data_IF_723947198099
#
_entry.id   IF_723947198099
#
_cell.length_a   1.000
_cell.length_b   1.000
_cell.length_c   1.000
_cell.angle_alpha   90.00
_cell.angle_beta   90.00
_cell.angle_gamma   90.00
#
_symmetry.space_group_name_H-M   'P 1'
#
loop_
_entity.id
_entity.type
_entity.pdbx_description
1 polymer ?
#
# COMPACT_ATOMS: atom_id res chain seq x y z
N UNK A 1 -8.62 -34.05 22.57
CA UNK A 1 -8.27 -33.26 21.08
C UNK A 1 -8.10 -31.55 21.68
N UNK A 2 -9.72 -31.04 21.86
CA UNK A 2 -9.82 -30.03 22.79
C UNK A 2 -8.07 -29.02 23.66
N UNK A 3 -7.81 -29.78 24.61
CA UNK A 3 -6.54 -29.71 25.09
C UNK A 3 -5.53 -29.60 24.68
N UNK A 4 -5.40 -30.11 23.28
CA UNK A 4 -4.04 -30.70 23.21
C UNK A 4 -3.91 -29.80 22.16
N UNK A 5 -5.11 -29.11 21.10
CA UNK A 5 -4.62 -28.79 20.04
C UNK A 5 -5.81 -27.08 20.03
N UNK A 6 -5.59 -26.80 21.67
CA UNK A 6 -6.10 -25.81 22.08
C UNK A 6 -6.18 -24.05 21.32
N UNK A 7 -4.82 -23.71 20.15
CA UNK A 7 -4.22 -23.20 19.60
C UNK A 7 -5.37 -23.13 18.52
N UNK A 8 -6.76 -24.21 17.49
CA UNK A 8 -6.96 -24.37 16.88
C UNK A 8 -8.51 -23.73 17.17
N UNK A 9 -8.84 -23.36 18.26
CA UNK A 9 -10.50 -23.25 18.90
C UNK A 9 -10.62 -21.67 19.58
N UNK A 10 -11.43 -21.15 18.75
CA UNK A 10 -11.59 -19.68 19.20
C UNK A 10 -11.80 -19.52 20.44
N UNK A 11 -11.95 -18.04 21.37
CA UNK A 11 -12.49 -17.94 21.95
C UNK A 11 -13.83 -17.93 22.13
N UNK A 12 -14.59 -18.19 23.70
CA UNK A 12 -15.85 -17.81 23.78
C UNK A 12 -16.02 -16.35 23.92
N UNK A 13 -17.45 -15.82 23.65
CA UNK A 13 -17.73 -13.98 24.13
C UNK A 13 -17.68 -14.02 25.17
N UNK A 14 -17.45 -14.91 26.43
CA UNK A 14 -16.90 -14.37 27.92
C UNK A 14 -15.83 -13.88 27.77
N UNK A 15 -14.81 -15.25 27.41
CA UNK A 15 -13.42 -15.00 27.24
C UNK A 15 -12.71 -13.20 26.72
N UNK A 16 -13.61 -13.61 25.43
CA UNK A 16 -12.97 -11.94 24.69
C UNK A 16 -13.83 -10.92 25.08
N UNK A 17 -14.91 -10.66 26.27
CA UNK A 17 -15.54 -9.87 27.09
C UNK A 17 -14.48 -9.72 27.88
N UNK A 18 -14.14 -10.71 28.99
CA UNK A 18 -13.16 -10.22 29.58
C UNK A 18 -11.38 -9.70 29.35
N UNK A 19 -11.11 -10.63 27.65
CA UNK A 19 -9.81 -9.90 27.75
C UNK A 19 -10.32 -8.08 26.81
N UNK A 20 -11.16 -7.77 26.63
CA UNK A 20 -11.88 -6.32 26.20
C UNK A 20 -12.17 -5.49 27.66
N UNK A 21 -12.48 -6.17 29.13
CA UNK A 21 -12.02 -5.42 30.10
C UNK A 21 -11.17 -5.13 31.06
N UNK A 22 -10.01 -6.11 30.49
CA UNK A 22 -8.99 -5.64 31.97
C UNK A 22 -7.67 -6.29 30.90
N UNK A 23 -7.66 -7.01 29.73
CA UNK A 23 -6.65 -6.84 29.09
C UNK A 23 -5.93 -5.91 28.57
N UNK A 24 -4.68 -6.04 28.51
CA UNK A 24 -3.80 -4.67 27.52
C UNK A 24 -4.06 -5.09 26.43
N UNK A 25 -4.25 -3.79 25.62
CA UNK A 25 -4.82 -3.17 24.42
C UNK A 25 -3.35 -2.99 23.59
N UNK A 26 -3.05 -4.10 22.89
CA UNK A 26 -1.73 -3.44 21.76
C UNK A 26 -2.41 -2.97 20.53
N UNK A 27 -1.70 -2.10 20.21
CA UNK A 27 -1.92 -1.37 18.59
C UNK A 27 -0.92 -1.31 17.30
N UNK A 28 -1.69 -1.87 16.64
CA UNK A 28 -0.61 -1.74 14.86
C UNK A 28 -0.38 -0.41 14.69
N UNK A 29 0.53 -0.29 13.60
CA UNK A 29 0.57 0.93 13.11
C UNK A 29 -0.44 0.92 12.05
N UNK A 30 -1.01 0.43 11.49
CA UNK A 30 -1.71 0.69 10.53
C UNK A 30 -3.45 1.09 11.40
N UNK A 31 -3.40 0.68 12.47
CA UNK A 31 -4.82 0.95 13.23
C UNK A 31 -4.61 2.57 13.77
N UNK A 32 -3.68 3.18 13.69
CA UNK A 32 -3.35 4.24 14.08
C UNK A 32 -3.33 5.27 12.97
N UNK A 33 -2.19 4.88 11.91
CA UNK A 33 -2.72 5.64 10.88
C UNK A 33 -3.82 5.45 10.12
N UNK A 34 -4.57 4.84 10.36
CA UNK A 34 -6.46 4.87 9.88
C UNK A 34 -7.10 6.22 10.68
N UNK A 35 -6.30 6.67 11.78
CA UNK A 35 -6.77 8.08 12.19
C UNK A 35 -7.13 8.90 10.99
N UNK A 36 -6.01 9.09 10.29
CA UNK A 36 -5.75 10.51 9.69
C UNK A 36 -6.73 10.44 8.16
N UNK A 37 -7.26 8.85 7.96
CA UNK A 37 -8.29 8.51 6.78
C UNK A 37 -9.91 8.49 6.98
N UNK A 38 -10.14 8.75 8.21
CA UNK A 38 -11.67 8.70 8.56
C UNK A 38 -11.35 10.20 8.76
N UNK A 39 -13.17 10.57 8.68
CA UNK A 39 -13.55 12.03 9.12
C UNK A 39 -13.32 12.56 10.26
N UNK A 40 -13.31 13.73 10.46
CA UNK A 40 -13.40 14.34 12.19
C UNK A 40 -14.24 13.56 12.80
N UNK A 41 -15.43 12.97 12.87
CA UNK A 41 -16.32 12.81 14.42
C UNK A 41 -15.92 11.42 13.90
N UNK A 42 -15.85 10.51 13.47
CA UNK A 42 -15.09 8.99 13.25
C UNK A 42 -14.09 9.12 13.84
N UNK A 43 -13.12 9.84 14.02
CA UNK A 43 -11.72 10.10 14.30
C UNK A 43 -12.52 10.43 15.75
N UNK A 44 -12.76 11.23 15.84
CA UNK A 44 -13.09 11.59 17.33
C UNK A 44 -13.84 10.60 18.22
N UNK A 45 -14.57 9.32 17.76
CA UNK A 45 -15.21 8.45 18.07
C UNK A 45 -14.34 6.98 18.44
N UNK A 46 -13.23 7.07 17.65
CA UNK A 46 -11.92 6.19 17.77
C UNK A 46 -11.51 6.86 18.88
N UNK A 47 -10.37 7.97 19.49
CA UNK A 47 -10.20 8.22 20.08
C UNK A 47 -10.80 8.32 21.39
N UNK A 48 -12.00 8.59 21.26
CA UNK A 48 -12.78 8.10 22.78
C UNK A 48 -12.84 6.43 23.05
N UNK A 49 -12.82 6.03 22.15
CA UNK A 49 -12.91 4.54 22.28
C UNK A 49 -11.50 3.95 23.16
N UNK A 50 -10.45 4.60 22.71
CA UNK A 50 -9.36 4.54 23.16
C UNK A 50 -8.61 5.10 24.87
N UNK A 51 -9.57 5.95 24.86
CA UNK A 51 -9.71 6.52 25.69
C UNK A 51 -10.22 6.08 26.77
N UNK A 52 -11.35 5.23 27.11
CA UNK A 52 -11.72 3.90 27.81
C UNK A 52 -10.94 3.00 28.04
N UNK A 53 -9.78 2.73 27.74
CA UNK A 53 -8.84 1.66 28.40
C UNK A 53 -7.18 2.48 27.92
N UNK A 54 -7.24 3.53 28.28
CA UNK A 54 -6.07 4.33 28.61
C UNK A 54 -5.43 3.94 29.68
N UNK A 55 -5.30 3.51 30.88
CA UNK A 55 -4.69 2.71 31.63
C UNK A 55 -4.21 1.40 31.19
N UNK A 56 -4.85 0.63 30.09
CA UNK A 56 -4.60 -0.83 29.31
C UNK A 56 -3.38 -0.71 28.00
N UNK A 57 -3.53 0.51 27.58
CA UNK A 57 -2.54 0.73 26.53
C UNK A 57 -1.34 0.31 26.19
N UNK A 58 -1.16 -0.39 25.21
CA UNK A 58 0.80 -0.82 25.22
C UNK A 58 0.89 -0.43 23.57
N UNK A 59 2.08 0.23 23.30
CA UNK A 59 2.50 1.26 22.27
C UNK A 59 3.97 0.06 22.17
N UNK A 60 4.00 -0.69 21.21
CA UNK A 60 5.16 -1.18 20.62
C UNK A 60 6.09 0.08 20.07
N UNK A 61 7.07 0.08 20.60
CA UNK A 61 8.42 0.86 19.87
C UNK A 61 8.26 0.52 18.45
N UNK A 62 8.16 -0.24 17.99
CA UNK A 62 8.08 -0.28 16.52
C UNK A 62 6.98 0.46 15.86
N UNK A 63 6.03 0.39 16.42
CA UNK A 63 4.82 0.35 15.87
C UNK A 63 4.87 2.10 16.00
N UNK A 64 5.16 2.61 17.34
CA UNK A 64 5.41 4.26 17.31
C UNK A 64 6.18 4.55 16.13
N UNK A 65 7.46 4.21 16.10
CA UNK A 65 8.43 4.41 15.56
C UNK A 65 8.30 4.66 13.33
N UNK A 66 7.34 3.59 13.22
CA UNK A 66 6.87 3.35 12.17
C UNK A 66 5.10 4.82 11.56
N UNK A 67 5.13 4.91 12.98
CA UNK A 67 3.99 5.52 13.01
C UNK A 67 4.38 7.23 12.27
N UNK A 68 5.49 7.70 13.22
CA UNK A 68 6.16 8.53 13.17
C UNK A 68 6.71 8.93 11.79
N UNK A 69 7.53 7.65 11.12
CA UNK A 69 7.51 7.88 9.22
C UNK A 69 6.90 8.21 8.55
N UNK A 70 5.36 7.52 9.06
CA UNK A 70 4.58 7.45 7.96
C UNK A 70 3.14 8.29 7.75
N UNK A 71 3.35 8.63 9.08
CA UNK A 71 2.19 9.98 9.35
C UNK A 71 1.73 10.79 8.03
N UNK A 72 3.23 11.41 7.80
CA UNK A 72 2.96 13.04 7.29
C UNK A 72 2.57 11.97 5.51
N UNK A 73 2.69 10.92 5.38
CA UNK A 73 2.89 10.27 3.96
C UNK A 73 1.49 10.56 4.16
N UNK A 74 0.34 9.69 5.36
CA UNK A 74 -0.76 9.06 4.82
C UNK A 74 -1.72 10.64 4.84
N UNK A 75 -1.21 11.73 5.76
CA UNK A 75 -1.72 12.83 5.30
C UNK A 75 -1.90 13.44 4.10
N UNK A 76 -0.60 13.46 3.35
CA UNK A 76 -0.64 13.64 2.02
C UNK A 76 -1.14 13.16 1.03
N UNK A 77 -1.05 11.73 1.18
CA UNK A 77 -1.91 10.70 0.33
C UNK A 77 -3.68 10.63 0.48
N UNK A 78 -4.15 11.29 1.51
CA UNK A 78 -5.38 11.35 1.91
C UNK A 78 -5.95 13.02 1.40
N UNK A 79 -4.92 14.04 1.32
CA UNK A 79 -5.25 15.47 0.15
C UNK A 79 -5.13 14.76 -1.09
N UNK A 80 -4.29 14.27 -1.43
CA UNK A 80 -4.27 14.06 -2.85
C UNK A 80 -5.29 13.19 -3.70
N UNK A 81 -6.34 12.67 -2.32
CA UNK A 81 -7.43 11.85 -3.22
C UNK A 81 -8.35 13.27 -3.01
N UNK A 82 -8.60 13.79 -2.68
CA UNK A 82 -9.43 15.48 -2.68
C UNK A 82 -9.06 16.29 -4.49
N UNK A 83 -7.71 16.28 -4.34
CA UNK A 83 -6.88 17.29 -5.26
C UNK A 83 -7.33 16.33 -6.74
N UNK A 84 -7.57 14.91 -6.73
CA UNK A 84 -7.54 13.91 -7.98
C UNK A 84 -9.14 14.34 -8.56
N UNK A 85 -9.93 14.51 -7.56
CA UNK A 85 -11.18 14.33 -7.96
C UNK A 85 -11.33 15.98 -8.42
N UNK A 86 -10.95 16.80 -7.27
CA UNK A 86 -11.02 18.34 -7.91
C UNK A 86 -11.25 18.51 -9.70
N UNK A 87 -9.44 17.79 -9.06
CA UNK A 87 -8.55 18.06 -11.16
C UNK A 87 -9.75 17.39 -12.16
N UNK A 88 -10.91 16.59 -11.74
CA UNK A 88 -11.84 15.81 -12.80
C UNK A 88 -12.98 16.68 -12.94
N UNK A 89 -12.76 18.02 -12.12
CA UNK A 89 -13.92 18.50 -12.67
C UNK A 89 -13.53 19.60 -13.08
N UNK A 90 -13.75 19.38 -14.76
CA UNK A 90 -13.61 20.09 -16.04
C UNK A 90 -14.80 19.85 -17.20
N UNK A 91 -15.13 20.75 -17.84
CA UNK A 91 -15.97 20.63 -19.00
C UNK A 91 -15.04 19.34 -19.32
N UNK A 92 -16.43 18.36 -20.20
CA UNK A 92 -15.92 17.30 -21.06
C UNK A 92 -15.42 17.84 -22.22
N UNK A 93 -14.23 18.23 -22.82
CA UNK A 93 -13.93 18.78 -24.09
C UNK A 93 -14.45 17.92 -24.77
N UNK A 94 -13.61 17.02 -24.91
CA UNK A 94 -14.57 15.66 -26.31
C UNK A 94 -15.28 15.77 -26.83
N UNK A 95 -16.26 15.95 -25.67
CA UNK A 95 -18.07 16.34 -26.00
C UNK A 95 -18.26 17.41 -26.16
N UNK A 96 -18.06 18.70 -25.56
CA UNK A 96 -18.30 19.99 -26.06
C UNK A 96 -17.42 20.09 -27.77
N UNK A 97 -16.25 19.10 -27.61
CA UNK A 97 -16.08 19.69 -29.33
C UNK A 97 -16.73 18.97 -30.40
N UNK A 98 -17.82 17.77 -30.11
CA UNK A 98 -18.50 17.09 -31.38
C UNK A 98 -19.41 18.02 -31.18
N UNK A 99 -19.60 19.42 -30.73
CA UNK A 99 -21.12 20.30 -31.22
C UNK A 99 -20.27 21.12 -32.06
N UNK A 100 -21.15 21.04 -33.37
CA UNK A 100 -20.33 21.90 -34.46
C UNK A 100 -20.53 23.85 -34.25
N UNK A 101 -21.71 23.86 -33.54
CA UNK A 101 -22.38 25.37 -32.80
C UNK A 101 -21.27 25.75 -32.17
N UNK A 102 -20.26 26.92 -32.25
CA UNK A 102 -19.14 27.36 -31.65
C UNK A 102 -20.26 27.95 -30.62
N UNK A 103 -21.41 29.06 -30.82
CA UNK A 103 -21.88 30.08 -29.95
C UNK A 103 -22.61 28.47 -28.73
N UNK A 104 -23.26 27.47 -29.05
CA UNK A 104 -23.84 26.65 -28.27
C UNK A 104 -22.86 25.95 -27.64
N UNK A 105 -21.58 25.46 -28.37
CA UNK A 105 -20.24 25.09 -27.23
C UNK A 105 -20.01 25.97 -26.57
N UNK A 106 -19.99 27.52 -26.22
CA UNK A 106 -19.46 28.53 -25.67
C UNK A 106 -20.27 28.46 -24.24
N UNK A 107 -22.02 28.47 -24.70
CA UNK A 107 -22.79 28.32 -23.78
C UNK A 107 -22.91 27.31 -22.96
N UNK A 108 -22.72 26.13 -23.44
CA UNK A 108 -22.82 24.98 -22.57
C UNK A 108 -21.29 24.86 -21.81
N UNK A 109 -20.13 24.90 -22.31
CA UNK A 109 -19.13 25.24 -21.65
C UNK A 109 -19.26 26.09 -20.23
N UNK A 110 -19.49 27.45 -20.20
CA UNK A 110 -19.89 28.59 -19.32
C UNK A 110 -20.75 27.60 -18.10
N UNK A 111 -21.61 27.07 -18.46
CA UNK A 111 -22.89 26.24 -17.33
C UNK A 111 -21.92 25.36 -16.92
N UNK A 112 -21.17 24.47 -17.53
CA UNK A 112 -20.34 23.92 -16.63
C UNK A 112 -19.33 24.27 -16.09
N UNK A 113 -18.52 25.36 -16.08
CA UNK A 113 -17.35 25.70 -15.77
C UNK A 113 -17.90 26.57 -14.18
N UNK A 114 -19.41 26.83 -14.52
CA UNK A 114 -19.88 27.92 -13.57
C UNK A 114 -20.21 26.41 -12.06
N UNK A 115 -20.96 25.55 -12.71
CA UNK A 115 -21.30 24.32 -11.90
C UNK A 115 -19.71 23.72 -11.04
N UNK A 116 -19.00 23.12 -12.06
CA UNK A 116 -17.95 22.85 -11.54
C UNK A 116 -17.15 24.05 -10.58
N UNK A 117 -16.86 25.36 -10.88
CA UNK A 117 -16.38 26.41 -9.94
C UNK A 117 -16.91 25.90 -8.34
N UNK A 118 -18.43 25.85 -8.40
CA UNK A 118 -19.34 25.30 -7.15
C UNK A 118 -19.24 25.00 -6.43
N UNK A 119 -18.91 23.66 -7.50
CA UNK A 119 -18.88 22.24 -6.75
C UNK A 119 -17.20 22.00 -5.91
N UNK A 120 -16.20 22.46 -7.20
CA UNK A 120 -14.99 22.46 -6.12
C UNK A 120 -15.28 23.25 -4.64
N UNK A 121 -15.74 24.34 -4.98
CA UNK A 121 -15.68 25.22 -3.32
C UNK A 121 -16.55 24.29 -2.35
N UNK A 122 -17.43 23.50 -2.53
CA UNK A 122 -18.16 22.65 -1.92
C UNK A 122 -17.03 21.26 -1.36
N UNK A 123 -16.54 20.85 -2.79
CA UNK A 123 -15.70 20.01 -2.08
C UNK A 123 -14.29 19.99 -1.31
N UNK A 124 -14.00 21.44 -1.64
CA UNK A 124 -12.81 22.04 -0.46
C UNK A 124 -13.62 22.16 0.50
N UNK A 125 -14.25 22.84 0.79
CA UNK A 125 -14.90 22.91 2.25
C UNK A 125 -15.44 21.70 3.05
N UNK A 126 -15.60 21.02 2.65
CA UNK A 126 -15.49 19.39 3.11
C UNK A 126 -14.45 18.75 3.46
N UNK A 127 -13.19 18.87 2.80
CA UNK A 127 -12.10 18.33 2.49
C UNK A 127 -11.51 19.24 4.05
N UNK A 128 -12.09 20.34 3.67
CA UNK A 128 -11.10 21.37 5.47
C UNK A 128 -11.84 21.37 6.45
N UNK A 129 -13.13 20.43 6.49
CA UNK A 129 -13.66 20.22 7.74
C UNK A 129 -13.57 18.42 7.92
N UNK A 130 -13.17 17.64 7.00
CA UNK A 130 -12.61 16.76 7.90
C UNK A 130 -11.36 15.98 7.63
N UNK A 131 -10.35 16.31 6.44
CA UNK A 131 -9.16 15.82 6.09
C UNK A 131 -8.20 16.66 7.05
N UNK A 132 -7.44 15.72 7.09
CA UNK A 132 -6.24 17.33 8.27
C UNK A 132 -5.29 17.47 6.78
N UNK A 133 -4.72 18.73 6.93
CA UNK A 133 -3.60 19.28 5.71
C UNK A 133 -2.34 19.35 6.25
N UNK A 134 -1.34 18.90 5.26
CA UNK A 134 0.05 18.48 5.69
C UNK A 134 0.63 19.73 6.39
N UNK A 135 0.27 21.16 5.90
CA UNK A 135 0.57 22.00 6.82
C UNK A 135 -0.01 22.21 8.48
N UNK A 136 -0.69 22.38 8.55
CA UNK A 136 -1.76 21.57 9.94
C UNK A 136 -0.93 20.15 10.70
N UNK A 137 -0.69 19.16 10.16
CA UNK A 137 0.01 18.07 10.51
C UNK A 137 1.34 18.33 10.71
N UNK A 138 2.03 19.62 10.27
CA UNK A 138 3.56 19.91 10.60
C UNK A 138 3.51 20.85 12.10
N UNK A 139 2.32 21.58 11.82
CA UNK A 139 2.51 22.65 12.79
C UNK A 139 1.67 22.32 14.08
N UNK A 140 0.36 21.71 14.08
CA UNK A 140 -0.60 21.53 14.81
C UNK A 140 -1.30 20.14 14.87
N UNK A 141 -0.56 18.98 15.00
CA UNK A 141 -1.04 17.90 14.27
C UNK A 141 -1.99 17.47 15.94
N UNK A 142 -3.58 17.71 15.63
CA UNK A 142 -4.39 17.65 16.04
C UNK A 142 -4.50 15.66 16.86
N UNK A 143 -4.27 14.85 15.65
CA UNK A 143 -4.14 13.38 16.14
C UNK A 143 -3.25 13.16 16.72
N UNK A 144 -1.93 13.44 16.57
CA UNK A 144 -0.40 13.05 16.94
C UNK A 144 -0.27 13.88 18.68
N UNK A 145 -1.09 14.64 18.54
CA UNK A 145 -1.69 15.23 20.38
C UNK A 145 -2.32 14.45 20.84
N UNK A 146 -3.38 13.90 20.53
CA UNK A 146 -3.94 13.05 21.46
C UNK A 146 -3.23 11.94 21.52
N UNK A 147 -2.81 10.89 20.49
CA UNK A 147 -2.23 9.93 20.78
C UNK A 147 -0.80 10.43 21.69
N UNK A 148 -0.23 11.18 21.86
CA UNK A 148 0.78 11.51 23.47
C UNK A 148 0.11 11.80 24.39
N UNK A 149 -1.06 12.71 24.36
CA UNK A 149 -2.22 12.50 25.51
C UNK A 149 -2.46 10.72 26.30
N UNK A 150 -2.73 10.06 24.94
CA UNK A 150 -2.91 8.74 25.05
C UNK A 150 -2.44 7.73 25.70
N UNK A 151 -0.98 8.02 25.21
CA UNK A 151 0.11 7.28 25.18
C UNK A 151 1.92 7.53 26.18
N UNK A 152 1.32 7.36 27.72
CA UNK A 152 2.37 7.93 28.38
C UNK A 152 3.37 6.88 28.56
N UNK A 153 4.47 7.47 28.87
CA UNK A 153 6.22 7.05 28.34
C UNK A 153 6.36 5.83 29.03
N UNK A 154 5.44 4.95 30.21
CA UNK A 154 5.00 3.35 30.39
C UNK A 154 4.40 2.39 29.77
N UNK A 155 3.61 3.09 28.91
CA UNK A 155 2.84 2.59 28.11
C UNK A 155 3.51 2.68 26.58
N UNK A 156 4.48 2.68 26.49
CA UNK A 156 5.14 2.66 24.77
C UNK A 156 6.45 1.43 25.36
N UNK A 157 6.88 0.74 24.49
CA UNK A 157 7.60 0.04 24.38
C UNK A 157 9.22 0.77 24.22
N UNK A 158 9.83 0.06 25.32
CA UNK A 158 11.32 0.59 25.11
C UNK A 158 12.09 0.73 24.18
N UNK A 159 12.50 1.27 23.63
CA UNK A 159 13.47 1.25 22.32
C UNK A 159 14.68 0.45 22.58
N UNK A 160 14.98 -0.80 21.70
CA UNK A 160 16.09 -1.72 21.95
C UNK A 160 17.56 -1.27 21.45
N UNK A 161 18.22 -1.69 22.37
CA UNK A 161 19.70 -1.77 21.57
C UNK A 161 20.21 -2.13 20.36
N UNK A 162 21.21 -1.60 19.51
CA UNK A 162 21.23 -1.71 18.35
C UNK A 162 22.06 -2.85 18.34
N UNK A 163 22.21 -3.92 19.35
CA UNK A 163 22.54 -5.19 19.24
C UNK A 163 21.50 -5.98 19.63
N UNK A 164 20.81 -5.57 20.20
CA UNK A 164 19.08 -6.27 20.40
C UNK A 164 18.57 -6.06 18.86
N UNK A 165 18.42 -4.92 18.45
CA UNK A 165 17.76 -4.75 17.49
C UNK A 165 18.35 -5.88 16.21
N UNK A 166 20.01 -5.51 15.86
CA UNK A 166 20.54 -6.43 15.15
C UNK A 166 19.94 -8.16 15.30
N UNK A 167 20.52 -8.38 16.38
CA UNK A 167 19.57 -9.58 16.61
C UNK A 167 18.12 -9.96 16.59
N UNK A 168 17.06 -9.22 16.37
CA UNK A 168 16.28 -9.18 16.45
C UNK A 168 15.56 -9.53 14.69
N UNK A 169 16.69 -8.48 14.39
CA UNK A 169 16.72 -8.58 12.54
C UNK A 169 16.77 -9.95 12.15
N UNK A 170 18.01 -10.54 12.44
CA UNK A 170 18.81 -11.52 11.89
C UNK A 170 17.42 -12.69 11.85
N UNK A 171 17.01 -12.69 13.82
CA UNK A 171 15.33 -13.89 13.61
C UNK A 171 14.34 -13.47 12.57
N UNK A 172 14.22 -12.09 12.20
CA UNK A 172 12.80 -11.43 11.36
C UNK A 172 13.32 -12.30 9.94
N UNK A 173 14.83 -11.94 9.56
CA UNK A 173 15.14 -12.53 7.89
C UNK A 173 14.85 -14.01 8.22
N UNK A 174 15.61 -14.88 9.32
CA UNK A 174 15.40 -16.47 9.70
C UNK A 174 14.00 -16.60 9.15
N UNK A 175 12.94 -15.97 9.81
CA UNK A 175 11.79 -16.17 10.18
C UNK A 175 10.91 -16.28 8.74
N UNK A 176 11.37 -14.95 7.96
CA UNK A 176 11.26 -14.60 6.47
C UNK A 176 11.58 -15.67 5.21
N UNK A 177 12.52 -15.98 5.54
CA UNK A 177 13.17 -17.24 4.68
C UNK A 177 12.56 -18.68 4.59
N UNK A 178 12.50 -19.03 6.00
CA UNK A 178 11.85 -20.15 6.86
C UNK A 178 10.00 -20.01 6.07
N UNK A 179 9.55 -18.78 6.38
CA UNK A 179 7.83 -18.17 6.20
C UNK A 179 7.17 -18.64 7.31
N UNK A 180 7.91 -18.55 8.53
CA UNK A 180 7.49 -18.37 9.84
C UNK A 180 6.38 -17.24 10.05
N UNK A 181 5.51 -16.97 10.63
CA UNK A 181 4.73 -15.74 10.71
C UNK A 181 4.86 -14.98 12.12
N UNK A 182 5.11 -13.70 11.98
CA UNK A 182 4.39 -12.56 10.97
C UNK A 182 5.62 -11.91 10.60
N UNK A 183 5.15 -11.47 8.94
CA UNK A 183 6.15 -10.85 8.62
C UNK A 183 6.92 -11.46 7.09
N UNK A 184 6.21 -12.35 6.51
CA UNK A 184 7.01 -13.23 5.70
C UNK A 184 6.21 -12.46 4.38
N UNK A 185 4.65 -12.54 4.39
CA UNK A 185 3.88 -11.96 2.94
C UNK A 185 4.14 -10.73 2.18
N UNK A 186 4.68 -10.06 2.90
CA UNK A 186 5.30 -8.40 2.17
C UNK A 186 6.77 -8.53 2.43
N UNK A 187 7.38 -9.14 2.30
CA UNK A 187 8.92 -9.13 2.41
C UNK A 187 9.80 -8.77 1.23
N UNK A 188 8.44 -9.10 -0.11
CA UNK A 188 9.12 -9.07 -1.19
C UNK A 188 8.58 -7.81 -2.01
N UNK A 189 8.06 -6.72 -0.90
CA UNK A 189 7.73 -5.96 -1.59
C UNK A 189 7.63 -4.40 -0.20
N UNK A 190 8.72 -4.73 0.43
CA UNK A 190 9.81 -3.60 1.48
C UNK A 190 10.88 -4.11 1.63
N UNK A 191 11.32 -2.56 1.38
CA UNK A 191 12.61 -2.32 1.67
C UNK A 191 13.63 -3.22 3.20
N UNK A 192 12.44 -2.45 4.13
CA UNK A 192 12.79 -3.49 5.33
C UNK A 192 11.20 -4.44 5.83
N UNK A 193 11.64 -5.81 5.67
CA UNK A 193 10.40 -6.45 5.80
C UNK A 193 10.67 -6.78 7.41
N UNK A 194 12.06 -6.13 7.88
CA UNK A 194 11.79 -7.04 9.48
C UNK A 194 10.50 -6.37 10.63
N UNK A 195 9.56 -5.54 10.42
CA UNK A 195 8.82 -4.88 10.77
C UNK A 195 7.94 -5.70 11.30
N UNK A 196 7.42 -6.38 10.96
CA UNK A 196 5.93 -7.00 11.70
C UNK A 196 6.21 -7.96 13.03
N UNK A 197 7.52 -8.20 12.75
CA UNK A 197 8.50 -9.53 13.52
C UNK A 197 8.98 -8.77 14.69
N UNK A 198 9.31 -7.60 14.14
CA UNK A 198 9.57 -6.65 15.23
C UNK A 198 8.60 -6.38 16.21
N UNK A 199 7.74 -5.76 15.66
CA UNK A 199 6.44 -5.27 16.64
C UNK A 199 5.35 -7.15 17.44
N UNK A 200 5.80 -8.23 16.54
CA UNK A 200 5.69 -9.06 17.39
C UNK A 200 6.05 -9.73 18.27
N UNK A 201 7.74 -9.65 18.63
CA UNK A 201 8.61 -9.79 19.79
C UNK A 201 8.56 -8.58 20.48
N UNK A 202 8.34 -7.51 20.70
CA UNK A 202 8.02 -6.74 21.57
C UNK A 202 6.63 -6.98 22.30
N UNK A 203 5.32 -7.32 21.64
CA UNK A 203 4.45 -7.83 21.87
C UNK A 203 4.56 -9.20 23.29
N UNK A 204 5.50 -10.31 22.89
CA UNK A 204 5.93 -10.87 23.70
C UNK A 204 6.57 -10.84 24.57
N UNK A 205 7.65 -10.17 24.76
CA UNK A 205 8.60 -9.11 25.43
C UNK A 205 7.52 -8.45 26.43
N UNK A 206 6.74 -7.58 26.31
CA UNK A 206 5.79 -7.48 27.11
C UNK A 206 4.60 -8.37 27.60
N UNK A 207 4.06 -9.44 27.17
CA UNK A 207 3.37 -10.16 27.81
C UNK A 207 3.82 -11.34 28.96
N UNK A 208 5.24 -11.00 28.51
CA UNK A 208 6.11 -11.89 29.26
C UNK A 208 6.21 -11.39 30.75
N UNK A 209 6.15 -9.97 30.83
CA UNK A 209 6.19 -9.25 32.22
C UNK A 209 4.75 -8.89 32.89
N UNK A 210 4.13 -8.88 32.00
CA UNK A 210 2.56 -8.00 32.45
C UNK A 210 1.20 -9.21 33.18
N UNK A 211 0.56 -9.23 33.56
CA UNK A 211 -0.32 -10.18 34.40
C UNK A 211 -1.68 -10.15 33.76
N UNK A 212 -1.06 -9.22 32.37
CA UNK A 212 -2.78 -9.40 31.48
C UNK A 212 -2.80 -10.35 30.50
N UNK A 213 -4.51 -10.47 30.26
CA UNK A 213 -4.26 -10.78 28.80
C UNK A 213 -4.20 -9.63 27.76
N UNK A 214 -4.06 -9.96 26.57
CA UNK A 214 -3.22 -9.29 25.74
C UNK A 214 -4.64 -9.53 24.17
N UNK A 215 -4.97 -8.15 24.21
CA UNK A 215 -5.43 -8.10 22.43
C UNK A 215 -5.02 -6.61 21.95
N UNK A 216 -4.29 -7.45 20.76
CA UNK A 216 -3.63 -6.98 19.42
C UNK A 216 -4.63 -6.32 18.31
N UNK A 217 -5.01 -5.15 18.42
CA UNK A 217 -5.73 -4.18 17.64
C UNK A 217 -4.64 -4.71 15.97
N UNK A 218 -5.42 -4.93 14.74
CA UNK A 218 -4.57 -5.02 13.29
C UNK A 218 -5.62 -5.23 12.43
N UNK A 219 -5.53 -4.70 11.53
CA UNK A 219 -6.25 -4.87 10.57
C UNK A 219 -5.71 -5.55 9.34
N UNK A 220 -4.41 -6.00 9.59
CA UNK A 220 -4.12 -7.24 8.92
C UNK A 220 -4.61 -8.55 8.41
N UNK A 221 -5.73 -8.63 7.96
CA UNK A 221 -6.75 -10.06 8.07
C UNK A 221 -6.26 -10.62 6.99
N UNK A 222 -5.71 -9.87 5.75
CA UNK A 222 -5.69 -10.86 4.29
C UNK A 222 -4.58 -10.78 3.82
N UNK A 223 -3.17 -10.52 4.28
CA UNK A 223 -1.97 -11.09 3.87
C UNK A 223 -1.45 -12.60 4.46
N UNK A 224 -1.70 -13.12 5.09
CA UNK A 224 -2.53 -14.39 5.82
C UNK A 224 -1.31 -14.90 6.60
N UNK A 225 -0.18 -13.50 7.34
CA UNK A 225 0.63 -13.81 7.88
C UNK A 225 0.18 -13.50 9.41
N UNK A 226 -0.74 -12.96 10.20
CA UNK A 226 -1.50 -12.43 11.42
C UNK A 226 -2.60 -13.24 11.61
N UNK A 227 -3.39 -13.62 10.36
CA UNK A 227 -4.55 -14.35 10.77
C UNK A 227 -4.77 -15.80 10.04
N UNK A 228 -5.45 -16.53 9.82
CA UNK A 228 -5.11 -17.69 8.82
C UNK A 228 -6.13 -17.33 7.92
N UNK A 229 -5.99 -18.46 7.24
CA UNK A 229 -5.97 -17.94 5.44
C UNK A 229 -8.27 -18.08 5.47
N UNK A 230 -8.48 -16.88 4.61
CA UNK A 230 -10.01 -17.13 4.57
C UNK A 230 -10.73 -18.63 4.39
N UNK A 231 -11.54 -19.04 4.83
CA UNK A 231 -12.38 -20.13 4.37
C UNK A 231 -14.03 -19.33 3.86
N UNK A 232 -13.77 -19.70 2.74
CA UNK A 232 -15.69 -19.30 2.37
C UNK A 232 -15.75 -18.14 2.59
N UNK A 233 -14.31 -16.83 2.66
CA UNK A 233 -14.81 -15.54 2.73
C UNK A 233 -14.55 -15.32 4.18
N UNK A 234 -14.93 -16.21 5.18
CA UNK A 234 -14.99 -15.50 6.87
C UNK A 234 -13.37 -15.86 7.36
N UNK A 235 -12.91 -15.01 8.43
CA UNK A 235 -11.54 -15.62 8.97
C UNK A 235 -11.76 -16.08 9.64
N UNK A 236 -10.84 -16.74 9.51
CA UNK A 236 -10.93 -18.71 10.69
C UNK A 236 -10.67 -17.74 11.92
N UNK A 237 -9.98 -16.85 12.45
CA UNK A 237 -9.09 -16.38 13.46
C UNK A 237 -7.70 -16.41 13.45
N UNK A 238 -6.83 -16.15 14.53
CA UNK A 238 -5.31 -15.77 14.61
C UNK A 238 -4.66 -17.29 14.52
N UNK A 239 -3.30 -16.91 13.70
CA UNK A 239 -3.00 -18.05 12.98
C UNK A 239 -2.22 -19.10 14.56
N UNK A 240 -2.21 -20.09 14.31
CA UNK A 240 -1.68 -21.06 15.35
C UNK A 240 -0.66 -20.76 16.10
N UNK A 241 0.55 -21.09 15.19
CA UNK A 241 2.02 -20.39 15.14
C UNK A 241 1.95 -19.32 16.73
N UNK A 242 1.05 -18.19 16.22
CA UNK A 242 1.37 -16.86 17.16
C UNK A 242 0.68 -16.71 18.68
N UNK A 243 -0.40 -17.71 18.68
CA UNK A 243 -1.50 -18.91 19.82
C UNK A 243 -0.13 -19.33 20.72
N UNK A 244 0.62 -20.28 20.43
CA UNK A 244 1.83 -21.22 20.89
C UNK A 244 2.57 -20.23 20.92
N UNK A 245 3.08 -19.49 20.29
CA UNK A 245 4.74 -18.74 20.47
C UNK A 245 4.01 -17.87 22.13
N UNK A 246 2.77 -16.93 22.11
CA UNK A 246 1.88 -16.05 23.07
C UNK A 246 2.51 -16.92 24.52
N UNK A 247 1.40 -18.27 24.74
CA UNK A 247 1.28 -18.91 25.43
C UNK A 247 2.38 -19.41 26.23
N UNK A 248 3.72 -19.43 25.55
CA UNK A 248 4.82 -19.71 25.77
C UNK A 248 5.23 -18.92 26.57
N UNK A 249 5.02 -17.08 26.14
CA UNK A 249 5.18 -16.40 26.52
C UNK A 249 4.85 -15.82 27.84
N UNK A 250 3.49 -16.16 27.63
CA UNK A 250 2.57 -15.69 28.77
C UNK A 250 1.34 -17.19 29.16
N UNK A 251 1.93 -17.97 29.64
CA UNK A 251 1.17 -19.20 30.16
C UNK A 251 0.01 -18.89 30.46
N UNK A 252 -0.16 -17.94 31.31
CA UNK A 252 -1.56 -17.69 32.54
C UNK A 252 -2.60 -17.16 31.63
N UNK A 253 -2.39 -16.41 30.29
CA UNK A 253 -3.09 -14.79 30.11
C UNK A 253 -3.65 -15.58 28.63
N UNK A 254 -4.83 -15.12 28.03
CA UNK A 254 -5.12 -15.40 26.94
C UNK A 254 -4.39 -14.50 25.66
N UNK A 255 -4.23 -14.40 24.58
CA UNK A 255 -4.01 -13.66 23.46
C UNK A 255 -5.24 -13.95 22.30
N UNK A 256 -5.56 -12.53 22.24
CA UNK A 256 -6.98 -12.45 21.03
C UNK A 256 -6.16 -11.02 19.67
N UNK A 257 -6.80 -11.20 18.99
CA UNK A 257 -6.45 -9.88 18.05
C UNK A 257 -7.67 -9.44 17.25
N UNK A 258 -7.67 -8.34 16.81
CA UNK A 258 -8.94 -7.84 16.12
C UNK A 258 -8.84 -7.05 15.14
N UNK A 259 -9.41 -6.42 14.19
CA UNK A 259 -9.56 -5.70 13.41
C UNK A 259 -10.30 -4.40 14.52
N UNK A 260 -9.74 -3.66 13.60
CA UNK A 260 -10.27 -1.78 14.87
C UNK A 260 -11.63 -1.65 14.25
N UNK A 261 -12.48 -2.06 13.51
CA UNK A 261 -13.75 -1.81 13.55
C UNK A 261 -14.37 -2.92 14.63
N UNK A 262 -14.01 -4.13 14.62
CA UNK A 262 -14.21 -4.93 15.69
C UNK A 262 -14.01 -4.71 17.32
N UNK A 263 -12.78 -4.17 17.20
CA UNK A 263 -12.61 -3.08 18.62
C UNK A 263 -13.21 -2.78 19.08
N UNK A 264 -13.67 -1.31 17.97
CA UNK A 264 -14.91 -0.36 18.25
C UNK A 264 -16.13 -0.89 18.86
N UNK A 265 -16.83 -2.36 17.98
CA UNK A 265 -18.10 -2.33 17.99
C UNK A 265 -17.48 -3.47 20.02
N UNK A 266 -16.39 -3.66 20.22
CA UNK A 266 -16.28 -4.43 21.55
C UNK A 266 -16.09 -3.80 22.68
N UNK A 267 -15.65 -2.14 22.66
CA UNK A 267 -15.78 -0.89 23.27
C UNK A 267 -17.11 -1.03 23.98
N UNK A 268 -17.67 -0.49 22.49
CA UNK A 268 -19.37 -0.42 22.37
C UNK A 268 -20.29 -1.20 23.33
N UNK A 269 -19.99 -2.29 23.28
CA UNK A 269 -20.56 -3.82 23.74
C UNK A 269 -20.52 -3.96 24.91
N UNK A 270 -19.10 -3.65 25.43
CA UNK A 270 -18.50 -4.00 26.69
C UNK A 270 -17.82 -3.07 27.93
N UNK A 271 -17.83 -2.27 27.23
CA UNK A 271 -17.36 -0.87 28.33
C UNK A 271 -18.23 0.54 27.91
N UNK A 272 -19.58 0.46 27.20
CA UNK A 272 -20.56 1.53 27.15
C UNK A 272 -20.21 2.54 26.36
N UNK A 273 -18.89 2.32 25.37
CA UNK A 273 -18.34 3.46 24.51
C UNK A 273 -19.59 3.95 23.47
N UNK A 274 -19.65 5.49 23.33
CA UNK A 274 -20.51 6.03 22.36
C UNK A 274 -19.55 5.92 21.35
N UNK A 275 -20.31 5.02 20.11
CA UNK A 275 -19.70 4.88 18.76
C UNK A 275 -20.97 4.88 18.23
N UNK A 276 -20.50 5.68 17.18
CA UNK A 276 -21.41 5.80 16.08
C UNK A 276 -21.43 3.87 15.10
N UNK A 277 -22.98 3.95 15.06
CA UNK A 277 -22.64 2.32 13.78
C UNK A 277 -21.99 2.80 12.29
N UNK A 278 -22.01 4.00 11.85
CA UNK A 278 -21.57 3.87 11.01
C UNK A 278 -19.58 4.38 10.89
N UNK A 279 -19.31 5.03 11.73
CA UNK A 279 -17.47 4.90 12.23
C UNK A 279 -17.18 3.24 11.84
N UNK A 280 -18.23 2.53 12.65
CA UNK A 280 -17.97 0.87 12.58
C UNK A 280 -17.09 0.28 11.06
N UNK A 281 -18.36 0.71 10.31
CA UNK A 281 -18.27 0.42 9.03
C UNK A 281 -17.68 1.06 7.67
N UNK A 282 -17.14 2.61 8.52
CA UNK A 282 -16.11 3.09 8.16
C UNK A 282 -14.59 2.92 7.85
N UNK A 283 -14.20 2.55 8.92
CA UNK A 283 -12.96 1.67 9.33
C UNK A 283 -13.13 -0.14 8.35
N UNK A 284 -14.28 -0.42 8.75
CA UNK A 284 -14.31 -1.90 7.98
C UNK A 284 -14.01 -1.84 6.92
N UNK A 285 -14.20 -0.41 6.09
CA UNK A 285 -14.10 -0.17 4.40
C UNK A 285 -12.76 0.08 4.02
N UNK A 286 -12.24 0.72 5.20
CA UNK A 286 -10.49 1.21 5.05
C UNK A 286 -9.91 -0.19 4.44
N UNK A 287 -9.67 -0.40 2.81
CA UNK A 287 -8.73 -1.39 2.59
C UNK A 287 -7.60 -1.07 2.65
N UNK A 288 -6.92 -2.41 3.07
CA UNK A 288 -5.33 -1.92 2.99
C UNK A 288 -5.20 -1.52 1.94
N UNK A 289 -4.03 -0.30 0.96
CA UNK A 289 -3.48 0.22 -0.14
C UNK A 289 -3.14 -0.68 -0.54
N UNK A 290 -2.68 -2.24 -0.44
CA UNK A 290 -2.18 -3.27 -0.96
C UNK A 290 -3.45 -3.81 -2.04
N UNK A 291 -4.70 -3.84 -1.38
CA UNK A 291 -5.73 -4.76 -3.06
C UNK A 291 -5.42 -3.85 -4.42
N UNK A 292 -4.94 -2.47 -4.21
CA UNK A 292 -5.11 -1.85 -5.80
C UNK A 292 -3.50 -2.07 -6.27
N UNK A 293 -2.42 -2.30 -5.49
CA UNK A 293 -1.16 -2.82 -5.87
C UNK A 293 -1.05 -4.29 -5.82
N UNK A 294 -1.99 -5.50 -5.07
CA UNK A 294 -1.62 -6.93 -5.74
C UNK A 294 -3.29 -6.96 -7.00
N UNK A 295 -3.81 -6.28 -7.14
CA UNK A 295 -4.75 -6.55 -8.49
C UNK A 295 -3.75 -5.92 -9.45
N UNK A 296 -2.80 -5.34 -9.57
CA UNK A 296 -1.97 -4.77 -10.42
C UNK A 296 -0.87 -5.79 -10.77
N UNK A 297 -0.51 -6.60 -9.96
CA UNK A 297 0.26 -8.01 -9.74
C UNK A 297 0.42 -9.36 -9.73
N UNK A 298 -1.16 -9.50 -9.37
CA UNK A 298 -1.77 -10.69 -9.98
C UNK A 298 -1.84 -10.89 -11.23
N UNK A 299 -2.50 -9.68 -11.98
CA UNK A 299 -2.76 -9.35 -13.48
C UNK A 299 -1.65 -9.79 -14.47
N UNK A 300 -0.63 -9.20 -13.66
CA UNK A 300 1.18 -8.89 -14.21
C UNK A 300 1.74 -10.40 -14.61
N UNK A 301 1.75 -11.56 -13.33
CA UNK A 301 2.21 -12.59 -13.15
C UNK A 301 0.98 -13.34 -14.68
N UNK A 302 -0.01 -12.96 -14.65
CA UNK A 302 -0.83 -13.91 -15.64
C UNK A 302 -0.49 -13.51 -17.15
N UNK A 303 0.09 -12.56 -16.99
CA UNK A 303 0.75 -12.01 -18.78
C UNK A 303 2.23 -12.45 -18.54
N UNK A 304 2.73 -13.51 -17.59
CA UNK A 304 4.33 -13.35 -17.88
C UNK A 304 4.73 -14.12 -19.02
N UNK A 305 3.62 -15.35 -19.34
CA UNK A 305 4.15 -16.56 -20.31
C UNK A 305 3.66 -15.90 -22.14
N UNK A 306 2.92 -14.34 -22.03
CA UNK A 306 2.56 -13.80 -23.20
C UNK A 306 4.09 -12.79 -24.15
N UNK A 307 4.38 -12.26 -23.04
CA UNK A 307 5.89 -11.27 -23.65
C UNK A 307 6.46 -10.80 -22.55
N UNK A 308 8.10 -11.43 -22.62
CA UNK A 308 9.21 -10.67 -21.52
C UNK A 308 8.50 -9.19 -21.17
N UNK A 309 8.47 -8.55 -22.43
CA UNK A 309 8.42 -6.65 -22.37
C UNK A 309 7.39 -6.15 -21.61
N UNK A 310 6.39 -6.91 -21.47
CA UNK A 310 4.83 -6.77 -21.05
C UNK A 310 5.09 -6.61 -19.18
N UNK A 311 6.04 -7.56 -18.85
CA UNK A 311 6.20 -7.65 -17.42
C UNK A 311 7.31 -6.65 -16.94
N UNK A 312 7.96 -5.91 -17.93
CA UNK A 312 8.59 -4.57 -17.70
C UNK A 312 7.92 -3.04 -17.34
N UNK A 313 6.71 -3.49 -18.26
CA UNK A 313 6.06 -2.21 -18.18
C UNK A 313 4.91 -2.65 -16.88
N UNK A 314 4.10 -3.75 -16.58
CA UNK A 314 3.96 -3.87 -15.32
C UNK A 314 4.14 -3.53 -13.78
N UNK A 315 5.61 -3.19 -14.00
CA UNK A 315 6.35 -2.69 -13.00
C UNK A 315 6.92 -1.31 -12.69
N UNK A 316 6.56 -0.64 -13.77
CA UNK A 316 7.02 0.84 -14.35
C UNK A 316 8.58 1.31 -13.80
N UNK A 317 9.51 0.08 -13.64
CA UNK A 317 10.64 0.58 -13.56
C UNK A 317 11.95 1.30 -14.64
N UNK A 318 11.41 1.08 -15.73
CA UNK A 318 12.03 1.71 -16.75
C UNK A 318 11.29 2.92 -17.65
N UNK A 319 9.64 3.22 -17.20
CA UNK A 319 9.05 4.38 -17.83
C UNK A 319 8.81 5.68 -17.42
N UNK A 320 9.02 6.51 -18.48
CA UNK A 320 9.26 7.88 -18.46
C UNK A 320 7.32 8.09 -17.70
N UNK A 321 7.26 9.10 -17.14
CA UNK A 321 6.42 9.77 -16.44
C UNK A 321 5.15 9.79 -17.37
N UNK A 322 5.34 10.28 -18.68
CA UNK A 322 4.62 10.12 -20.03
C UNK A 322 4.22 9.10 -20.02
N UNK A 323 5.11 7.44 -20.72
CA UNK A 323 4.78 6.45 -20.78
C UNK A 323 3.71 5.43 -19.71
N UNK A 324 4.21 6.00 -18.55
CA UNK A 324 3.22 5.75 -17.44
C UNK A 324 1.76 5.93 -17.65
N UNK A 325 1.66 7.18 -17.84
CA UNK A 325 0.45 8.08 -17.49
C UNK A 325 -0.64 7.72 -19.11
N UNK A 326 0.34 7.53 -20.42
CA UNK A 326 -0.42 6.55 -21.50
C UNK A 326 -1.00 5.32 -21.19
N UNK A 327 -0.20 4.51 -20.53
CA UNK A 327 -0.21 2.95 -20.01
C UNK A 327 -1.05 3.05 -19.24
N UNK A 328 -1.46 3.60 -18.54
CA UNK A 328 -2.59 3.67 -17.24
C UNK A 328 -4.04 4.09 -17.84
N UNK A 329 -3.69 5.19 -19.01
CA UNK A 329 -5.25 5.79 -19.67
C UNK A 329 -5.39 4.29 -20.09
N UNK A 330 -4.89 3.59 -21.00
CA UNK A 330 -5.15 2.34 -21.96
C UNK A 330 -5.57 1.53 -21.22
N UNK A 331 -5.18 1.25 -19.76
CA UNK A 331 -5.58 0.41 -18.94
C UNK A 331 -6.91 0.44 -18.11
N UNK A 332 -7.37 1.94 -18.28
CA UNK A 332 -8.59 2.15 -17.22
C UNK A 332 -9.81 2.04 -18.90
N UNK A 333 -9.12 2.34 -20.25
CA UNK A 333 -10.34 2.14 -21.24
C UNK A 333 -10.32 0.79 -21.58
N UNK A 334 -10.01 -0.15 -21.26
CA UNK A 334 -9.19 -1.98 -21.00
C UNK A 334 -10.56 -2.51 -19.73
N UNK A 335 -10.30 -2.04 -18.62
CA UNK A 335 -11.18 -2.20 -18.15
C UNK A 335 -12.33 -1.77 -17.43
N UNK A 336 -12.83 -0.32 -18.33
CA UNK A 336 -13.98 -0.35 -18.76
C UNK A 336 -15.07 -0.80 -19.66
N UNK A 337 -14.32 -1.63 -20.30
CA UNK A 337 -14.77 -1.99 -21.85
C UNK A 337 -15.23 -3.68 -21.51
N UNK A 338 -14.59 -4.01 -20.29
CA UNK A 338 -14.99 -5.51 -19.56
C UNK A 338 -16.18 -5.31 -18.65
N UNK A 339 -16.27 -3.88 -18.28
CA UNK A 339 -17.34 -3.75 -17.25
C UNK A 339 -18.51 -3.84 -17.75
N UNK A 340 -18.49 -3.48 -19.58
CA UNK A 340 -19.93 -2.76 -19.92
C UNK A 340 -20.73 -4.29 -20.46
N UNK A 341 -21.93 -4.32 -20.15
CA UNK A 341 -22.85 -5.69 -20.11
C UNK A 341 -22.97 -5.51 -21.88
N UNK A 342 -22.77 -4.60 -22.97
CA UNK A 342 -22.85 -4.87 -24.33
C UNK A 342 -21.69 -5.57 -24.68
N UNK A 343 -20.26 -5.87 -24.16
CA UNK A 343 -19.19 -6.10 -24.85
C UNK A 343 -19.23 -7.63 -24.47
N UNK A 344 -20.04 -8.28 -23.53
CA UNK A 344 -19.35 -9.69 -23.08
C UNK A 344 -19.72 -10.92 -24.27
N UNK A 345 -19.86 -10.42 -25.41
CA UNK A 345 -19.64 -12.02 -26.45
C UNK A 345 -18.62 -11.33 -27.65
N UNK A 346 -17.86 -10.43 -27.59
CA UNK A 346 -16.99 -9.65 -28.73
C UNK A 346 -15.42 -11.47 -28.38
N UNK A 347 -15.30 -11.39 -29.51
CA UNK A 347 -14.32 -12.36 -29.84
C UNK A 347 -12.79 -11.78 -29.58
N UNK A 348 -12.31 -11.95 -28.33
CA UNK A 348 -11.34 -11.77 -27.56
C UNK A 348 -9.88 -11.74 -28.46
N UNK A 349 -9.77 -12.60 -29.32
CA UNK A 349 -8.98 -12.49 -30.25
C UNK A 349 -8.42 -11.84 -31.29
N UNK A 350 -9.26 -11.43 -31.33
CA UNK A 350 -9.58 -9.74 -32.71
C UNK A 350 -9.30 -8.49 -31.76
N UNK A 351 -9.52 -8.46 -29.97
CA UNK A 351 -9.36 -7.35 -29.84
C UNK A 351 -7.73 -7.58 -29.20
N UNK A 352 -7.28 -8.65 -29.20
CA UNK A 352 -5.50 -8.75 -28.78
C UNK A 352 -4.94 -8.38 -29.91
N UNK A 353 -5.39 -8.96 -31.44
CA UNK A 353 -4.62 -8.16 -32.67
C UNK A 353 -4.72 -6.94 -32.62
N UNK A 354 -5.82 -6.29 -32.04
CA UNK A 354 -5.90 -4.60 -32.47
C UNK A 354 -5.21 -3.69 -31.07
N UNK A 355 -5.47 -4.47 -30.09
CA UNK A 355 -4.05 -3.63 -29.07
C UNK A 355 -2.71 -4.13 -29.22
N UNK A 356 -1.99 -4.91 -29.91
CA UNK A 356 -1.34 -5.41 -30.45
C UNK A 356 -0.47 -4.35 -31.46
N UNK A 357 -1.77 -4.16 -32.27
CA UNK A 357 -1.04 -3.56 -33.45
C UNK A 357 -1.16 -1.91 -33.20
N UNK A 358 -2.49 -1.49 -32.04
CA UNK A 358 -2.00 -0.11 -32.04
C UNK A 358 -0.99 0.45 -30.80
N UNK A 359 -0.69 -0.89 -29.72
CA UNK A 359 0.36 -0.56 -29.06
C UNK A 359 1.71 -0.39 -29.45
N UNK A 360 1.81 -1.20 -31.14
CA UNK A 360 2.94 -0.76 -31.71
C UNK A 360 3.26 0.17 -32.59
N UNK A 361 1.93 0.49 -33.29
CA UNK A 361 2.22 1.64 -33.91
C UNK A 361 1.90 3.11 -32.90
N UNK A 362 1.74 2.79 -31.67
CA UNK A 362 2.21 4.04 -30.73
C UNK A 362 3.32 4.05 -30.19
N UNK A 363 3.69 3.05 -30.37
CA UNK A 363 5.84 2.72 -29.98
C UNK A 363 6.36 3.11 -31.55
N UNK A 364 5.91 3.10 -32.85
CA UNK A 364 6.66 3.35 -33.85
C UNK A 364 7.06 4.45 -33.99
N UNK A 365 6.68 5.69 -33.82
CA UNK A 365 6.61 7.16 -34.23
C UNK A 365 7.71 7.42 -33.39
N UNK A 366 7.79 7.65 -32.26
CA UNK A 366 8.77 8.20 -31.31
C UNK A 366 10.12 7.33 -30.84
N UNK A 367 10.00 6.45 -30.77
CA UNK A 367 11.12 5.25 -30.32
C UNK A 367 12.35 5.23 -31.66
N UNK A 368 11.24 5.11 -33.31
CA UNK A 368 12.21 5.66 -34.49
C UNK A 368 12.44 6.79 -35.20
N UNK A 369 12.22 7.67 -34.24
CA UNK A 369 12.83 9.69 -34.34
C UNK A 369 13.73 9.66 -33.49
N UNK A 370 13.52 9.07 -32.22
CA UNK A 370 15.05 8.88 -31.35
C UNK A 370 16.43 7.56 -31.84
N UNK A 371 15.97 6.89 -32.50
CA UNK A 371 17.11 5.79 -33.31
C UNK A 371 17.62 6.89 -35.28
N UNK A 372 16.45 7.62 -35.57
CA UNK A 372 17.04 8.30 -36.31
C UNK A 372 17.88 9.49 -36.24
N UNK A 373 17.60 9.99 -35.06
CA UNK A 373 18.29 11.24 -34.34
C UNK A 373 19.49 10.97 -33.80
N UNK A 374 19.47 9.75 -33.19
CA UNK A 374 20.59 9.14 -33.21
C UNK A 374 21.51 8.59 -34.05
N UNK A 375 20.93 8.14 -34.96
CA UNK A 375 21.77 7.46 -36.22
C UNK A 375 22.23 8.62 -37.11
N UNK A 376 21.73 10.05 -37.49
CA UNK A 376 21.83 11.09 -38.19
C UNK A 376 23.13 12.35 -37.27
N UNK A 377 23.23 11.87 -36.09
CA UNK A 377 24.32 12.07 -34.89
C UNK A 377 25.48 11.28 -35.29
N UNK A 378 25.27 10.09 -35.94
CA UNK A 378 26.15 9.24 -36.29
C UNK A 378 26.46 9.64 -37.47
N UNK A 379 26.27 9.86 -38.53
CA UNK A 379 26.02 10.15 -40.17
C UNK A 379 26.82 10.93 -40.10
N UNK A 380 26.78 12.48 -39.08
CA UNK A 380 28.02 13.53 -39.07
C UNK A 380 29.32 13.05 -38.49
N UNK A 381 29.77 12.05 -38.00
CA UNK A 381 30.96 11.93 -37.26
C UNK A 381 31.48 10.74 -38.54
N UNK A 382 31.06 9.81 -39.80
CA UNK A 382 31.63 9.16 -40.17
C UNK A 382 31.35 9.13 -41.43
N UNK A 383 31.53 10.47 -42.03
CA UNK A 383 32.28 10.40 -43.60
C UNK A 383 33.59 11.80 -43.72
N UNK A 384 34.63 10.60 -43.18
CA UNK A 384 35.79 10.74 -43.86
C UNK A 384 36.50 9.71 -43.78
N UNK A 385 35.95 8.73 -45.05
CA UNK A 385 37.63 8.24 -46.00
C UNK A 385 36.44 6.95 -45.99
N UNK A 386 36.45 6.26 -47.37
CA UNK A 386 37.70 6.47 -48.22
C UNK A 386 36.90 6.71 -49.64
N UNK A 387 37.72 7.27 -50.32
CA UNK A 387 38.03 6.97 -52.27
C UNK A 387 39.36 6.63 -52.55
N UNK A 388 39.83 6.11 -53.04
CA UNK A 388 40.93 5.40 -54.44
C UNK A 388 42.15 5.97 -54.19
N UNK A 389 42.98 5.26 -54.19
CA UNK A 389 44.14 4.90 -55.12
C UNK A 389 45.16 5.62 -54.87
N UNK A 390 46.40 4.89 -54.99
CA UNK A 390 47.38 4.64 -56.06
C UNK A 390 48.96 4.45 -55.24
N UNK A 391 49.57 3.66 -56.07
CA UNK A 391 50.55 2.94 -55.91
C UNK A 391 51.87 3.19 -54.91
N UNK A 392 52.43 1.74 -55.12
CA UNK A 392 53.71 1.14 -54.62
C UNK A 392 55.02 2.04 -54.34
N UNK A 393 56.08 1.48 -53.75
CA UNK A 393 56.45 0.68 -52.59
C UNK A 393 57.96 0.92 -51.95
N UNK A 394 58.38 0.57 -50.78
CA UNK A 394 59.35 0.10 -50.48
C UNK A 394 60.02 0.64 -49.20
N UNK A 395 60.71 -0.64 -48.96
CA UNK A 395 61.95 -1.25 -47.90
C UNK A 395 62.00 -1.67 -46.59
N UNK A 396 62.85 -2.61 -46.31
CA UNK A 396 63.99 -3.15 -45.11
C UNK A 396 62.45 -3.99 -44.23
N UNK A 397 62.40 -5.50 -43.94
CA UNK A 397 63.61 -6.23 -43.51
C UNK A 397 64.37 -5.87 -42.28
N UNK A 398 64.71 -7.50 -41.65
CA UNK A 398 65.52 -7.59 -40.22
C UNK A 398 65.02 -7.47 -39.13
N UNK A 399 64.55 -8.69 -37.90
CA UNK A 399 65.30 -9.64 -37.92
C UNK A 399 64.91 -10.38 -36.54
N UNK A 400 65.06 -11.76 -37.02
CA UNK A 400 65.88 -12.68 -35.47
C UNK A 400 64.55 -12.76 -34.42
N UNK A 401 64.28 -13.37 -33.86
CA UNK A 401 64.86 -14.81 -33.40
C UNK A 401 63.84 -15.96 -32.73
N UNK A 402 64.25 -17.10 -33.57
CA UNK A 402 64.03 -18.50 -32.28
C UNK A 402 63.79 -18.41 -31.13
N UNK A 403 63.03 -19.90 -30.00
CA UNK A 403 63.42 -21.00 -30.44
C UNK A 403 63.03 -21.70 -29.21
N UNK A 404 61.74 -22.53 -29.14
CA UNK A 404 62.17 -23.91 -28.73
C UNK A 404 62.03 -23.31 -26.86
N UNK A 405 61.33 -24.75 -26.48
CA UNK A 405 61.39 -26.25 -26.29
C UNK A 405 59.69 -26.51 -25.64
#
# INVERSE_FOLDING_TARGET
>A
MRSALSEWYGHNDKTVADIVKTGTIALDTNALLDLYRVSRDERDDILDALSQVKDRLFLPYQVALEFQRNRLNVVQATSAIYNKFLGKLSAPEEHLNSIRDKKVRTEIKAVFDDAATQLKKAIEEIRDRHALSLDEAQRQDPVLKALDELFEDDAIGTPPTDEELQKHRNEANRRIKERIPPGYADAKNKEDPTGDYLIWRELLDYSAKSDRALLFVTNDENKGDWYREKVAGRSVGVRPELLIEMRRASPNHAYHQVPLGTFLWLTKKHLGAHIEDETIKSVERIKPSSRYEDLGKKLGEQFKDIDPDLLALSTHKFLTRDMRDQHQQLWKNFVAAQMDPVFKNIDLSKHQAWIADESRAVLHDEALRRIFDKLAAIDDDDDSTETSSEDEPDNSTDDESEDNE
#
